data_IF_355155813936
#
_entry.id   IF_355155813936
#
_cell.length_a   1.000
_cell.length_b   1.000
_cell.length_c   1.000
_cell.angle_alpha   90.00
_cell.angle_beta   90.00
_cell.angle_gamma   90.00
#
_symmetry.space_group_name_H-M   'P 1'
#
loop_
_entity.id
_entity.type
_entity.pdbx_description
1 polymer ?
#
# COMPACT_ATOMS: atom_id res chain seq x y z
N UNK A 1 15.23 -3.23 -12.01
CA UNK A 1 14.67 -3.40 -11.24
C UNK A 1 13.10 -3.67 -11.34
N UNK A 2 11.83 -3.86 -11.91
CA UNK A 2 11.21 -4.42 -12.13
C UNK A 2 11.17 -5.88 -11.34
N UNK A 3 11.59 -6.72 -12.48
CA UNK A 3 11.55 -8.19 -12.11
C UNK A 3 11.66 -8.55 -10.66
N UNK A 4 11.97 -8.29 -9.06
CA UNK A 4 11.92 -8.35 -8.56
C UNK A 4 10.57 -8.36 -7.47
N UNK A 5 10.45 -7.31 -7.88
CA UNK A 5 8.29 -7.17 -7.36
C UNK A 5 7.45 -7.88 -7.90
N UNK A 6 8.05 -8.33 -9.49
CA UNK A 6 7.13 -9.13 -9.95
C UNK A 6 7.32 -10.74 -9.47
N UNK A 7 8.93 -11.35 -9.51
CA UNK A 7 8.87 -12.50 -8.58
C UNK A 7 8.24 -12.39 -7.23
N UNK A 8 8.02 -11.70 -6.45
CA UNK A 8 7.44 -11.88 -4.87
C UNK A 8 5.65 -11.78 -5.22
N UNK A 9 5.29 -10.79 -5.92
CA UNK A 9 3.70 -10.50 -6.41
C UNK A 9 2.73 -12.60 -6.56
N UNK A 10 1.86 -12.30 -6.05
CA UNK A 10 0.78 -13.56 -6.73
C UNK A 10 0.93 -13.06 -7.92
N UNK A 11 0.49 -14.60 -8.85
CA UNK A 11 0.88 -14.49 -10.54
C UNK A 11 -0.50 -13.51 -10.74
N UNK A 12 -1.69 -13.45 -10.04
CA UNK A 12 -2.42 -12.29 -10.56
C UNK A 12 -2.37 -11.37 -10.76
N UNK A 13 -1.30 -10.79 -9.96
CA UNK A 13 -1.20 -9.22 -9.94
C UNK A 13 -0.44 -8.44 -10.20
N UNK A 14 0.92 -9.78 -11.14
CA UNK A 14 1.66 -9.11 -12.26
C UNK A 14 1.25 -7.99 -13.26
N UNK A 15 0.12 -8.68 -14.01
CA UNK A 15 -0.19 -8.23 -15.35
C UNK A 15 -0.69 -6.49 -14.47
N UNK A 16 -1.38 -6.61 -13.40
CA UNK A 16 -2.32 -5.19 -12.69
C UNK A 16 -1.11 -4.28 -12.30
N UNK A 17 0.50 -4.83 -11.68
CA UNK A 17 1.73 -3.79 -11.49
C UNK A 17 2.14 -3.36 -12.52
N UNK A 18 1.82 -4.45 -13.91
CA UNK A 18 2.46 -3.84 -15.11
C UNK A 18 1.92 -2.55 -16.21
N UNK A 19 0.74 -2.08 -14.87
CA UNK A 19 -0.18 -1.46 -15.77
C UNK A 19 0.27 0.07 -15.53
N UNK A 20 -0.36 0.93 -15.65
CA UNK A 20 0.57 2.79 -15.44
C UNK A 20 -0.34 2.97 -13.82
N UNK A 21 -1.54 2.79 -13.32
CA UNK A 21 -2.04 2.71 -12.25
C UNK A 21 -0.97 1.99 -11.08
N UNK A 22 -0.51 0.95 -11.46
CA UNK A 22 0.19 -0.07 -10.92
C UNK A 22 1.89 0.06 -10.51
N UNK A 23 2.08 1.04 -11.41
CA UNK A 23 3.26 2.27 -11.41
C UNK A 23 3.03 3.02 -10.65
N UNK A 24 2.35 3.65 -10.99
CA UNK A 24 2.14 4.93 -10.14
C UNK A 24 1.68 4.47 -8.54
N UNK A 25 0.98 3.64 -8.15
CA UNK A 25 1.01 3.16 -7.08
C UNK A 25 2.43 2.94 -6.55
N UNK A 26 3.15 2.25 -7.24
CA UNK A 26 4.55 1.47 -6.42
C UNK A 26 5.32 2.64 -5.98
N UNK A 27 5.39 3.75 -7.17
CA UNK A 27 5.99 5.19 -7.50
C UNK A 27 5.99 5.94 -6.15
N UNK A 28 4.10 6.11 -5.69
CA UNK A 28 3.93 6.57 -4.48
C UNK A 28 4.39 6.17 -3.42
N UNK A 29 4.65 4.05 -3.09
CA UNK A 29 5.18 3.66 -2.07
C UNK A 29 6.70 3.66 -2.14
N UNK A 30 7.41 3.92 -3.09
CA UNK A 30 8.78 3.78 -3.11
C UNK A 30 9.27 5.23 -3.27
N UNK A 31 8.36 6.44 -2.52
CA UNK A 31 9.37 7.89 -2.48
C UNK A 31 9.27 7.66 -0.92
N UNK A 32 10.81 8.91 -1.17
CA UNK A 32 11.46 8.64 0.13
C UNK A 32 10.76 9.10 1.44
N UNK A 33 9.76 10.47 0.85
CA UNK A 33 8.98 10.64 2.10
C UNK A 33 7.83 9.62 2.30
N UNK A 34 7.13 9.13 1.50
CA UNK A 34 6.52 7.70 2.07
C UNK A 34 6.93 6.69 2.60
N UNK A 35 8.45 6.06 2.22
CA UNK A 35 8.95 5.32 3.43
C UNK A 35 9.37 6.32 4.42
N UNK A 36 9.85 6.95 4.63
CA UNK A 36 9.63 7.34 6.29
C UNK A 36 8.24 7.87 6.90
N UNK A 37 7.29 8.40 6.44
CA UNK A 37 5.94 7.92 6.79
C UNK A 37 5.51 6.69 7.23
N UNK A 38 5.85 5.60 6.56
CA UNK A 38 5.46 4.39 6.82
C UNK A 38 6.22 3.67 7.77
N UNK A 39 7.54 3.75 7.85
CA UNK A 39 8.40 3.49 9.43
C UNK A 39 8.09 4.65 10.37
N UNK A 40 7.82 5.76 10.13
CA UNK A 40 7.55 6.32 11.58
C UNK A 40 6.12 5.59 12.06
N UNK A 41 5.22 5.45 10.97
CA UNK A 41 3.89 4.76 11.48
C UNK A 41 3.70 3.91 12.54
N UNK A 42 5.06 2.06 12.04
CA UNK A 42 5.75 1.34 12.47
C UNK A 42 5.71 2.18 13.37
N UNK A 43 6.60 2.85 14.04
CA UNK A 43 7.47 3.20 15.11
C UNK A 43 6.23 3.42 16.54
N UNK A 44 5.21 4.10 15.59
CA UNK A 44 4.33 4.39 16.57
C UNK A 44 3.22 3.39 16.66
N UNK A 45 3.58 2.28 16.25
CA UNK A 45 2.52 1.20 16.41
C UNK A 45 1.10 1.30 15.39
N UNK A 46 0.78 2.36 14.40
CA UNK A 46 0.36 2.69 13.39
C UNK A 46 0.32 1.53 12.06
N UNK A 47 -0.27 1.58 11.10
CA UNK A 47 -0.51 1.01 9.96
C UNK A 47 0.18 1.81 9.04
N UNK A 48 0.77 0.99 8.44
CA UNK A 48 1.86 2.17 7.20
C UNK A 48 1.04 2.65 5.98
N UNK A 49 0.25 1.99 5.58
CA UNK A 49 -0.57 1.90 4.74
C UNK A 49 -1.55 3.26 4.84
N UNK A 50 -1.96 2.98 6.37
CA UNK A 50 -3.13 4.33 6.89
C UNK A 50 -2.15 5.92 6.69
N UNK A 51 -0.62 5.64 7.14
CA UNK A 51 -0.08 7.12 6.64
C UNK A 51 0.43 7.36 5.49
N UNK A 52 0.22 6.61 4.72
CA UNK A 52 0.27 7.30 3.04
C UNK A 52 -1.03 7.17 2.32
N UNK A 53 -2.11 6.72 3.16
CA UNK A 53 -3.15 7.06 2.19
C UNK A 53 -3.68 8.37 1.76
N UNK A 54 -3.41 9.37 2.25
CA UNK A 54 -3.24 10.36 1.71
C UNK A 54 -2.61 11.06 0.61
N UNK A 55 -1.41 10.41 0.35
CA UNK A 55 -1.06 10.01 -1.04
C UNK A 55 -1.39 9.03 -2.24
N UNK A 56 -1.96 8.55 -1.97
CA UNK A 56 -2.75 7.67 -2.31
C UNK A 56 -4.42 7.78 -3.13
N UNK A 57 -4.46 8.30 -1.86
CA UNK A 57 -5.73 8.90 -2.90
C UNK A 57 -5.42 10.39 -3.64
N UNK A 58 -4.56 11.08 -4.68
CA UNK A 58 -3.99 11.47 -5.40
C UNK A 58 -4.09 10.98 -6.32
N UNK A 59 -4.17 9.58 -6.79
CA UNK A 59 -3.97 8.89 -7.53
C UNK A 59 -5.26 8.52 -7.97
N UNK A 60 -5.60 8.41 -9.78
CA UNK A 60 -6.36 8.75 -10.05
C UNK A 60 -6.97 7.09 -9.65
N UNK A 61 -6.82 6.19 -10.06
CA UNK A 61 -7.35 4.91 -9.41
C UNK A 61 -8.04 4.78 -8.03
N UNK A 62 -7.89 5.88 -6.92
CA UNK A 62 -8.40 5.92 -5.74
C UNK A 62 -9.20 6.78 -5.30
N UNK A 63 -9.05 7.85 -6.74
CA UNK A 63 -9.90 8.93 -6.31
C UNK A 63 -11.63 8.50 -6.28
N UNK A 64 -12.19 8.95 -5.18
CA UNK A 64 -13.83 8.66 -5.25
C UNK A 64 -14.52 8.72 -6.57
N UNK A 65 -14.27 9.70 -7.07
CA UNK A 65 -15.48 10.24 -8.30
C UNK A 65 -14.64 9.75 -9.59
N UNK A 66 -13.69 9.02 -9.76
CA UNK A 66 -12.74 8.31 -11.08
C UNK A 66 -13.85 7.53 -11.85
N UNK A 67 -15.02 7.32 -11.42
CA UNK A 67 -15.58 6.76 -12.45
C UNK A 67 -15.26 5.21 -12.95
N UNK A 68 -14.20 4.88 -12.22
CA UNK A 68 -13.70 3.42 -11.97
C UNK A 68 -14.28 2.22 -11.52
N UNK A 69 -14.58 0.66 -11.92
CA UNK A 69 -14.87 -0.08 -11.46
C UNK A 69 -14.52 -0.56 -10.27
N UNK A 70 -15.59 -0.87 -9.17
CA UNK A 70 -15.21 -0.81 -7.65
C UNK A 70 -14.67 -2.30 -7.35
N UNK A 71 -14.58 -3.12 -8.74
CA UNK A 71 -13.82 -4.26 -8.11
C UNK A 71 -12.47 -4.39 -8.61
N UNK A 72 -12.20 -3.26 -9.54
CA UNK A 72 -10.87 -2.54 -10.14
C UNK A 72 -10.01 -2.20 -8.93
N UNK A 73 -10.68 -1.28 -8.66
CA UNK A 73 -10.25 -0.44 -7.83
C UNK A 73 -9.72 -1.78 -5.89
N UNK A 74 -11.01 -2.76 -5.80
CA UNK A 74 -10.22 -3.61 -4.60
C UNK A 74 -9.11 -4.07 -5.14
N UNK A 75 -8.72 -4.35 -6.76
CA UNK A 75 -7.78 -5.28 -7.24
C UNK A 75 -6.70 -4.32 -6.95
N UNK A 76 -6.28 -3.19 -7.20
CA UNK A 76 -5.50 -2.37 -6.63
C UNK A 76 -5.00 -2.09 -5.08
N UNK A 77 -6.15 -1.76 -4.27
CA UNK A 77 -6.26 -1.61 -2.96
C UNK A 77 -5.50 -3.39 -2.26
N UNK A 78 -5.78 -4.19 -2.58
CA UNK A 78 -4.43 -5.34 -2.58
C UNK A 78 -3.21 -5.69 -2.91
N UNK A 79 -2.93 -5.03 -4.36
CA UNK A 79 -1.94 -4.96 -5.12
C UNK A 79 -0.74 -3.91 -4.21
N UNK A 80 -1.60 -2.97 -3.73
CA UNK A 80 -1.07 -1.80 -2.85
C UNK A 80 -0.39 -2.58 -1.51
N UNK A 81 -1.02 -3.18 -0.95
CA UNK A 81 -1.10 -3.94 0.54
C UNK A 81 0.70 -4.92 -0.12
N UNK A 82 0.10 -5.65 -0.72
CA UNK A 82 1.22 -6.37 -1.37
C UNK A 82 2.81 -6.28 -1.49
N UNK A 83 2.69 -4.66 -2.01
CA UNK A 83 3.21 -3.99 -2.78
C UNK A 83 4.11 -3.11 -1.32
N UNK A 84 3.36 -3.05 -0.27
CA UNK A 84 3.84 -2.43 1.08
C UNK A 84 4.74 -3.64 1.76
N UNK A 85 3.86 -4.39 1.77
CA UNK A 85 4.86 -5.70 2.65
C UNK A 85 5.98 -6.45 1.49
N UNK A 86 6.05 -6.16 0.40
CA UNK A 86 7.53 -6.30 -0.39
C UNK A 86 8.07 -5.36 0.24
N UNK A 87 7.97 -4.17 0.15
CA UNK A 87 8.85 -3.11 0.49
C UNK A 87 9.51 -3.02 2.28
N UNK A 88 8.42 -3.40 2.71
CA UNK A 88 8.99 -3.38 3.76
C UNK A 88 9.70 -4.35 4.60
N UNK A 89 9.29 -5.50 3.59
CA UNK A 89 9.80 -7.31 4.87
C UNK A 89 11.11 -7.41 3.42
N UNK A 90 10.80 -7.42 2.56
CA UNK A 90 11.77 -7.57 1.09
C UNK A 90 12.93 -7.10 0.78
N UNK A 91 12.42 -5.48 0.28
CA UNK A 91 13.48 -4.32 0.34
C UNK A 91 14.11 -3.96 1.03
N UNK A 92 13.36 -3.25 2.03
CA UNK A 92 14.03 -2.99 3.13
C UNK A 92 14.68 -3.71 3.95
N UNK A 93 14.17 -5.01 4.03
CA UNK A 93 14.17 -6.19 4.99
C UNK A 93 14.40 -5.57 6.59
N UNK A 94 13.86 -4.50 6.64
CA UNK A 94 13.85 -4.22 8.58
C UNK A 94 12.77 -4.65 9.32
N UNK A 95 11.62 -5.61 8.66
CA UNK A 95 10.39 -5.43 9.11
C UNK A 95 9.80 -6.89 9.00
N UNK A 96 8.86 -7.07 9.88
CA UNK A 96 8.26 -8.40 9.87
C UNK A 96 6.70 -7.85 9.70
N UNK A 97 5.88 -8.64 9.31
CA UNK A 97 4.42 -8.62 9.08
C UNK A 97 4.31 -8.79 10.57
N UNK A 98 2.97 -8.44 11.53
CA UNK A 98 2.36 -9.27 12.70
C UNK A 98 0.57 -9.95 11.86
N UNK A 99 0.74 -10.46 12.87
CA UNK A 99 -0.04 -11.45 12.18
C UNK A 99 -1.71 -10.83 12.02
N UNK A 100 -1.82 -9.70 13.23
CA UNK A 100 -3.03 -8.91 13.03
C UNK A 100 -3.10 -7.79 12.25
N UNK A 101 -4.48 -7.64 11.53
CA UNK A 101 -4.96 -6.40 10.77
C UNK A 101 -5.69 -5.44 11.77
N UNK A 102 -5.52 -4.20 11.49
CA UNK A 102 -5.99 -3.26 12.20
C UNK A 102 -7.05 -2.72 11.46
N UNK A 103 -8.37 -2.37 12.01
CA UNK A 103 -9.69 -2.52 11.20
C UNK A 103 -9.03 -0.61 10.79
N UNK A 104 -9.67 -0.32 10.02
CA UNK A 104 -9.51 1.67 9.83
C UNK A 104 -10.69 2.35 9.76
N UNK A 105 -10.70 3.42 10.48
CA UNK A 105 -12.41 4.38 10.57
C UNK A 105 -12.11 5.51 9.47
N UNK A 106 -12.40 5.55 8.60
CA UNK A 106 -12.52 7.03 8.47
C UNK A 106 -13.36 7.93 9.23
N UNK A 107 -12.88 9.13 9.14
CA UNK A 107 -13.37 10.37 9.89
C UNK A 107 -13.65 11.73 8.83
N UNK A 108 -14.24 12.50 9.29
CA UNK A 108 -14.58 13.83 8.65
C UNK A 108 -12.99 14.41 7.77
N UNK A 109 -12.40 14.46 8.88
CA UNK A 109 -11.07 14.78 8.75
C UNK A 109 -9.95 14.21 8.05
N UNK A 110 -10.63 12.65 7.79
CA UNK A 110 -9.45 11.78 7.60
C UNK A 110 -10.41 10.44 5.90
N UNK A 111 -10.29 10.73 5.07
CA UNK A 111 -10.95 10.03 4.18
C UNK A 111 -10.15 8.73 4.04
N UNK A 112 -10.50 7.48 3.62
CA UNK A 112 -9.81 6.12 3.62
C UNK A 112 -10.49 5.18 2.50
N UNK A 113 -9.35 4.48 1.82
CA UNK A 113 -9.40 4.09 0.87
C UNK A 113 -9.31 2.38 1.85
N UNK A 114 -8.60 1.85 2.63
CA UNK A 114 -8.80 0.66 3.10
C UNK A 114 -9.83 0.36 4.94
N UNK A 115 -10.55 -0.73 4.41
CA UNK A 115 -10.87 -1.20 5.93
C UNK A 115 -10.50 -1.74 6.83
N UNK A 116 -9.29 -2.44 5.95
CA UNK A 116 -8.19 -2.52 7.29
C UNK A 116 -7.18 -2.98 6.69
N UNK A 117 -6.01 -2.79 7.85
CA UNK A 117 -4.29 -3.00 7.12
C UNK A 117 -3.70 -3.99 8.12
N UNK A 118 -2.49 -3.87 7.28
CA UNK A 118 -1.54 -5.11 8.40
C UNK A 118 -0.78 -4.25 9.18
N UNK A 119 -0.11 -4.69 10.46
CA UNK A 119 0.47 -3.93 11.33
C UNK A 119 1.93 -5.03 10.88
N UNK A 120 2.93 -4.32 11.62
CA UNK A 120 4.37 -4.84 11.36
C UNK A 120 5.03 -4.23 12.78
N UNK A 121 6.19 -4.70 13.09
CA UNK A 121 7.41 -4.58 13.32
C UNK A 121 8.61 -4.14 13.46
N UNK A 122 9.75 -3.75 13.72
CA UNK A 122 10.97 -3.93 13.39
C UNK A 122 11.74 -5.39 14.08
N UNK A 123 12.16 -5.78 12.83
CA UNK A 123 13.06 -7.01 13.12
C UNK A 123 13.87 -7.38 14.38
#
# INVERSE_FOLDING_TARGET
>A
MSSQVTNYLHRSFIALFEEQDGQDIWSCIKDPTNIVRMETAIYLGKTPLESITPELLKLDIFKPDSGQDVQRQNRFKQLTGSLVKYMLCNKLDKYQLNDNKTKLRASEDRQQIFSAASTYKAK
#
